data_IF_751100710546
#
_entry.id   IF_751100710546
#
_cell.length_a   1.000
_cell.length_b   1.000
_cell.length_c   1.000
_cell.angle_alpha   90.00
_cell.angle_beta   90.00
_cell.angle_gamma   90.00
#
_symmetry.space_group_name_H-M   'P 1'
#
loop_
_entity.id
_entity.type
_entity.pdbx_description
1 polymer ?
#
# COMPACT_ATOMS: atom_id res chain seq x y z
N UNK A 1 13.76 -18.46 -10.32
CA UNK A 1 13.92 -16.85 -10.80
C UNK A 1 14.51 -15.99 -10.02
N UNK A 2 14.62 -16.15 -8.48
CA UNK A 2 15.19 -15.00 -7.49
C UNK A 2 16.80 -15.18 -7.61
N UNK A 3 17.11 -16.20 -7.56
CA UNK A 3 18.50 -16.52 -7.21
C UNK A 3 19.50 -15.75 -8.95
N UNK A 4 18.99 -16.19 -9.77
CA UNK A 4 19.60 -15.99 -11.23
C UNK A 4 18.65 -14.01 -11.78
N UNK A 5 18.24 -14.01 -11.43
CA UNK A 5 17.41 -12.93 -11.80
C UNK A 5 18.25 -12.04 -10.38
N UNK A 6 18.05 -12.07 -9.20
CA UNK A 6 18.90 -11.33 -8.28
C UNK A 6 20.27 -10.94 -8.44
N UNK A 7 20.99 -11.85 -8.98
CA UNK A 7 22.32 -11.72 -10.07
C UNK A 7 22.27 -10.37 -10.70
N UNK A 8 21.67 -10.85 -11.83
CA UNK A 8 21.45 -9.79 -13.07
C UNK A 8 21.00 -8.47 -12.79
N UNK A 9 19.99 -8.47 -11.54
CA UNK A 9 19.39 -7.33 -11.42
C UNK A 9 21.12 -6.42 -10.51
N UNK A 10 21.42 -6.53 -9.54
CA UNK A 10 22.74 -6.85 -8.76
C UNK A 10 23.89 -5.98 -9.29
N UNK A 11 24.41 -6.93 -10.78
CA UNK A 11 25.35 -6.94 -11.87
C UNK A 11 25.08 -5.51 -12.40
N UNK A 12 23.34 -5.20 -13.06
CA UNK A 12 23.06 -3.86 -13.28
C UNK A 12 22.65 -2.75 -12.30
N UNK A 13 22.18 -2.82 -11.49
CA UNK A 13 22.27 -1.97 -10.02
C UNK A 13 23.51 -0.92 -10.11
N UNK A 14 24.85 -2.29 -9.94
CA UNK A 14 26.06 -1.82 -9.79
C UNK A 14 26.36 -0.28 -11.25
N UNK A 15 26.62 -1.44 -11.95
CA UNK A 15 26.71 -0.73 -13.34
C UNK A 15 25.57 0.58 -13.12
N UNK A 16 24.82 0.71 -13.42
CA UNK A 16 24.24 2.09 -12.96
C UNK A 16 24.28 3.06 -11.86
N UNK A 17 24.49 2.59 -10.69
CA UNK A 17 25.09 3.53 -9.65
C UNK A 17 26.49 4.06 -9.93
N UNK A 18 27.37 3.48 -10.68
CA UNK A 18 28.70 3.93 -11.18
C UNK A 18 28.35 5.26 -11.94
N UNK A 19 27.37 4.91 -12.63
CA UNK A 19 26.78 6.58 -13.78
C UNK A 19 26.14 7.60 -13.19
N UNK A 20 25.70 6.92 -12.04
CA UNK A 20 24.45 7.90 -11.51
C UNK A 20 24.90 8.95 -10.65
N UNK A 21 24.23 10.00 -11.35
CA UNK A 21 24.79 11.73 -10.39
C UNK A 21 23.99 11.56 -8.95
N UNK A 22 24.62 12.19 -8.26
CA UNK A 22 23.77 12.84 -6.87
C UNK A 22 21.97 13.18 -7.16
N UNK A 23 21.67 12.65 -6.22
CA UNK A 23 20.19 12.75 -6.52
C UNK A 23 19.45 14.65 -6.39
N UNK A 24 18.87 15.33 -6.71
CA UNK A 24 18.15 16.98 -6.39
C UNK A 24 17.71 16.23 -4.78
N UNK A 25 18.25 16.69 -3.80
CA UNK A 25 18.24 16.85 -2.41
C UNK A 25 17.43 17.55 -1.85
N UNK A 26 17.13 18.91 -2.94
CA UNK A 26 15.71 19.68 -2.22
C UNK A 26 14.68 18.81 -2.86
N UNK A 27 14.16 17.95 -3.64
CA UNK A 27 12.89 17.18 -3.91
C UNK A 27 13.25 15.41 -3.03
N UNK A 28 14.06 15.46 -2.66
CA UNK A 28 14.19 14.19 -1.52
C UNK A 28 13.63 14.73 -0.40
N UNK A 29 14.12 16.35 0.06
CA UNK A 29 13.75 16.56 1.75
C UNK A 29 12.42 17.17 1.06
N UNK A 30 11.91 17.48 -0.20
CA UNK A 30 10.31 17.27 0.04
C UNK A 30 9.89 16.11 -0.31
N UNK A 31 9.95 15.53 -0.40
CA UNK A 31 9.16 14.11 -0.65
C UNK A 31 9.47 13.47 1.01
N UNK A 32 10.33 13.71 1.53
CA UNK A 32 10.64 12.89 3.06
C UNK A 32 9.16 13.68 3.93
N UNK A 33 9.50 14.91 4.07
CA UNK A 33 8.20 16.15 4.16
C UNK A 33 6.99 15.70 3.95
N UNK A 34 6.19 15.42 3.14
CA UNK A 34 5.30 15.15 2.44
C UNK A 34 5.31 13.63 2.77
N UNK A 35 6.17 12.86 2.67
CA UNK A 35 5.93 11.37 3.20
C UNK A 35 5.21 11.70 5.07
N UNK A 36 6.03 12.00 6.09
CA UNK A 36 6.19 12.76 7.07
C UNK A 36 4.13 13.23 7.81
N UNK A 37 4.32 14.37 6.85
CA UNK A 37 2.86 14.84 6.90
C UNK A 37 1.95 13.59 6.26
N UNK A 38 1.69 12.85 5.25
CA UNK A 38 0.61 11.88 4.98
C UNK A 38 0.84 10.54 6.66
N UNK A 39 1.69 10.27 7.24
CA UNK A 39 2.25 9.88 8.05
C UNK A 39 1.13 9.86 9.19
N UNK A 40 1.18 11.52 9.60
CA UNK A 40 0.86 12.36 10.66
C UNK A 40 -0.46 12.63 10.69
N UNK A 41 -1.23 12.69 9.31
CA UNK A 41 -2.84 12.89 8.90
C UNK A 41 -3.13 11.82 9.02
N UNK A 42 -2.80 10.64 8.75
CA UNK A 42 -3.55 9.10 8.84
C UNK A 42 -3.29 9.05 10.15
N UNK A 43 -2.49 8.93 11.01
CA UNK A 43 -2.19 8.90 12.58
C UNK A 43 -3.50 9.30 13.16
N UNK A 44 -3.84 11.03 12.38
CA UNK A 44 -4.61 11.88 13.21
C UNK A 44 -6.11 11.57 12.44
N UNK A 45 -6.31 10.35 11.83
CA UNK A 45 -7.33 10.27 11.19
C UNK A 45 -8.91 9.96 12.23
N UNK A 46 -10.06 10.54 11.86
CA UNK A 46 -10.76 10.09 12.66
C UNK A 46 -11.80 9.42 11.93
N UNK A 47 -12.35 8.36 12.65
CA UNK A 47 -13.38 7.46 12.34
C UNK A 47 -13.71 6.15 13.22
N UNK A 48 -14.35 5.25 12.30
CA UNK A 48 -14.89 4.08 13.07
C UNK A 48 -14.56 3.23 11.89
N UNK A 49 -13.57 3.19 11.29
CA UNK A 49 -13.31 1.69 10.70
C UNK A 49 -12.17 1.07 11.18
N UNK A 50 -11.98 -0.04 10.89
CA UNK A 50 -11.23 -1.18 11.17
C UNK A 50 -10.19 -1.44 10.17
N UNK A 51 -8.86 -1.73 10.31
CA UNK A 51 -8.32 -1.72 8.26
C UNK A 51 -7.81 -3.50 8.38
N UNK A 52 -7.80 -4.13 9.19
CA UNK A 52 -8.51 -5.94 9.26
C UNK A 52 -9.55 -5.78 8.92
N UNK A 53 -10.82 -5.55 9.35
CA UNK A 53 -11.95 -5.60 8.66
C UNK A 53 -11.69 -5.49 7.09
N UNK A 54 -11.59 -4.20 7.20
CA UNK A 54 -11.39 -3.75 5.32
C UNK A 54 -10.56 -4.83 4.63
N UNK A 55 -9.31 -5.26 5.25
CA UNK A 55 -7.97 -6.57 4.40
C UNK A 55 -8.89 -7.43 4.19
N UNK A 56 -9.37 -8.04 5.38
CA UNK A 56 -10.99 -9.44 5.16
C UNK A 56 -11.03 -9.20 4.32
N UNK A 57 -12.17 -7.89 4.21
CA UNK A 57 -13.37 -8.21 3.34
C UNK A 57 -12.38 -7.91 1.37
N UNK A 58 -11.40 -6.98 1.61
CA UNK A 58 -10.63 -7.08 0.02
C UNK A 58 -9.81 -8.30 -0.13
N UNK A 59 -9.54 -9.18 0.91
CA UNK A 59 -9.62 -10.39 0.37
C UNK A 59 -9.99 -11.47 -0.28
N UNK A 60 -11.43 -11.54 0.84
CA UNK A 60 -12.41 -12.12 -0.15
C UNK A 60 -13.13 -12.20 -1.33
N UNK A 61 -13.22 -10.86 -1.30
CA UNK A 61 -13.69 -10.06 -2.90
C UNK A 61 -12.77 -9.98 -3.99
N UNK A 62 -11.49 -10.09 -3.93
CA UNK A 62 -10.28 -10.91 -4.68
C UNK A 62 -10.44 -12.19 -5.05
N UNK A 63 -10.28 -13.25 -3.42
CA UNK A 63 -10.48 -14.43 -3.91
C UNK A 63 -11.74 -14.79 -4.95
N UNK A 64 -13.18 -14.14 -4.58
CA UNK A 64 -14.47 -14.36 -5.61
C UNK A 64 -14.32 -14.02 -7.36
N UNK A 65 -13.90 -12.26 -7.08
CA UNK A 65 -13.54 -12.08 -8.74
C UNK A 65 -12.55 -12.35 -9.28
N UNK A 66 -11.22 -12.51 -8.73
CA UNK A 66 -9.95 -13.03 -9.19
C UNK A 66 -9.39 -14.09 -8.84
N UNK A 67 -10.12 -15.16 -8.73
CA UNK A 67 -9.84 -16.94 -8.69
C UNK A 67 -9.18 -17.11 -9.91
N UNK A 68 -9.17 -18.24 -9.96
CA UNK A 68 -9.14 -19.44 -10.98
C UNK A 68 -9.85 -18.97 -12.56
N UNK A 69 -11.42 -19.25 -11.64
CA UNK A 69 -12.34 -19.03 -12.93
C UNK A 69 -12.80 -17.55 -12.88
N UNK A 70 -13.12 -16.87 -14.05
CA UNK A 70 -13.42 -15.21 -13.98
C UNK A 70 -14.58 -14.94 -15.28
N UNK A 71 -15.47 -14.33 -14.10
CA UNK A 71 -16.54 -13.54 -15.60
C UNK A 71 -16.48 -12.06 -15.28
N UNK A 72 -17.03 -11.69 -16.30
CA UNK A 72 -17.23 -10.34 -16.41
C UNK A 72 -17.69 -9.48 -15.23
N UNK A 73 -18.74 -10.57 -15.06
CA UNK A 73 -20.44 -9.58 -13.49
C UNK A 73 -19.31 -9.82 -12.23
N UNK A 74 -18.52 -11.34 -12.36
CA UNK A 74 -18.27 -11.30 -10.81
C UNK A 74 -16.59 -10.13 -10.55
N UNK A 75 -15.99 -9.98 -11.79
CA UNK A 75 -14.73 -9.37 -12.03
C UNK A 75 -15.81 -6.93 -11.70
N UNK A 76 -16.71 -7.26 -12.16
CA UNK A 76 -17.09 -5.95 -12.05
C UNK A 76 -17.22 -5.69 -10.68
N UNK A 77 -18.34 -6.47 -9.89
CA UNK A 77 -18.83 -6.76 -8.75
C UNK A 77 -17.47 -6.80 -7.57
N UNK A 78 -16.12 -6.65 -8.06
CA UNK A 78 -14.78 -6.86 -7.19
C UNK A 78 -14.36 -5.63 -7.58
N UNK A 79 -14.22 -5.18 -8.46
CA UNK A 79 -14.28 -3.85 -8.82
C UNK A 79 -14.79 -2.53 -7.47
N UNK A 80 -15.80 -2.52 -8.28
CA UNK A 80 -16.63 -2.03 -7.33
C UNK A 80 -16.75 -2.31 -5.43
N UNK A 81 -16.87 -3.17 -5.17
CA UNK A 81 -16.08 -3.48 -4.05
C UNK A 81 -14.63 -2.78 -3.54
N UNK A 82 -13.93 -3.15 -4.37
CA UNK A 82 -12.16 -2.78 -4.06
C UNK A 82 -12.52 -0.81 -3.83
N UNK A 83 -13.50 -0.71 -4.52
CA UNK A 83 -13.62 1.27 -4.83
C UNK A 83 -14.40 1.77 -2.93
N UNK A 84 -15.23 0.66 -3.38
CA UNK A 84 -16.19 0.84 -1.98
C UNK A 84 -15.09 1.05 -0.81
N UNK A 85 -13.95 -0.18 -0.75
CA UNK A 85 -13.22 -0.49 0.23
C UNK A 85 -12.09 0.76 0.93
N UNK A 86 -11.61 1.55 -0.73
CA UNK A 86 -10.66 2.43 -0.98
C UNK A 86 -11.94 4.20 -0.69
N UNK A 87 -12.80 4.16 -0.25
CA UNK A 87 -13.46 4.95 0.63
C UNK A 87 -13.69 4.70 1.37
N UNK A 88 -14.06 3.51 2.08
CA UNK A 88 -14.13 3.67 3.45
C UNK A 88 -12.68 3.39 4.21
N UNK A 89 -11.55 3.28 3.31
CA UNK A 89 -10.28 3.39 3.95
C UNK A 89 -9.89 5.04 4.26
N UNK A 90 -10.38 6.19 3.84
CA UNK A 90 -10.40 7.42 4.15
C UNK A 90 -11.08 7.92 5.55
N UNK A 91 -11.43 6.36 6.46
CA UNK A 91 -12.40 6.75 7.38
C UNK A 91 -11.97 5.35 8.31
N UNK A 92 -10.91 5.05 8.59
CA UNK A 92 -9.90 4.20 9.04
C UNK A 92 -9.43 4.44 9.98
N UNK A 93 -9.59 4.21 11.47
CA UNK A 93 -9.12 4.97 12.83
C UNK A 93 -7.93 3.90 13.53
N UNK A 94 -6.58 4.83 13.43
CA UNK A 94 -5.95 4.25 14.32
C UNK A 94 -5.81 4.24 15.62
N UNK A 95 -6.11 2.84 16.30
CA UNK A 95 -6.14 2.76 17.95
C UNK A 95 -5.02 2.66 18.86
N UNK A 96 -3.98 2.90 18.46
CA UNK A 96 -2.56 2.68 18.76
C UNK A 96 -2.32 3.90 18.65
N UNK A 97 -1.79 5.02 19.55
CA UNK A 97 -1.54 6.01 19.27
C UNK A 97 0.41 6.29 19.67
N UNK A 98 0.93 5.12 19.97
CA UNK A 98 2.44 4.84 20.65
C UNK A 98 2.91 5.40 19.34
N UNK A 99 4.36 5.89 19.41
CA UNK A 99 5.24 6.57 18.10
C UNK A 99 6.36 5.54 17.97
N UNK A 100 6.49 4.55 18.68
CA UNK A 100 7.59 3.02 18.72
C UNK A 100 6.74 2.31 18.88
N UNK A 101 6.93 1.49 17.51
CA UNK A 101 6.94 0.14 16.84
C UNK A 101 5.47 -0.17 16.92
N UNK A 102 4.45 0.98 16.11
CA UNK A 102 3.09 1.26 15.57
C UNK A 102 2.69 -0.06 14.82
N UNK A 103 3.07 -1.27 15.59
CA UNK A 103 2.02 -2.24 14.40
C UNK A 103 0.92 -2.15 13.44
N UNK A 104 -0.20 -1.23 13.80
CA UNK A 104 -1.65 -0.83 14.20
C UNK A 104 -1.29 0.18 12.93
N UNK A 105 -0.47 1.31 12.97
CA UNK A 105 0.21 2.26 11.86
C UNK A 105 0.47 1.36 10.63
N UNK A 106 1.58 0.63 10.61
CA UNK A 106 1.96 -0.09 9.95
C UNK A 106 0.84 -1.18 8.81
N UNK A 107 0.22 -1.88 9.50
CA UNK A 107 -0.65 -2.39 8.63
C UNK A 107 -1.78 -1.91 8.06
N UNK A 108 -1.93 -0.60 8.58
CA UNK A 108 -2.65 0.43 7.54
C UNK A 108 -2.25 0.79 6.66
N UNK A 109 -0.56 0.99 6.74
CA UNK A 109 -0.20 1.83 5.85
C UNK A 109 -0.05 0.52 4.55
N UNK A 110 0.04 -0.47 4.98
CA UNK A 110 0.19 -1.94 3.92
C UNK A 110 -1.29 -2.18 3.36
N UNK A 111 -2.21 -1.90 4.02
CA UNK A 111 -3.65 -2.28 3.64
C UNK A 111 -3.74 -1.04 2.39
N UNK A 112 -3.39 0.33 2.80
CA UNK A 112 -3.68 1.77 1.53
C UNK A 112 -2.95 1.08 0.67
N UNK A 113 -1.59 0.61 0.60
CA UNK A 113 -0.88 0.06 -0.63
C UNK A 113 -1.94 -1.47 -1.16
N UNK A 114 -1.94 -2.15 -1.01
CA UNK A 114 -2.91 -3.24 -0.99
C UNK A 114 -3.79 -3.06 -1.60
N UNK A 115 -5.14 -2.26 -1.05
CA UNK A 115 -5.80 -1.59 -2.00
C UNK A 115 -5.41 -1.21 -3.53
N UNK A 116 -4.26 -0.05 -3.49
CA UNK A 116 -4.14 0.37 -4.55
C UNK A 116 -3.35 -0.58 -5.36
N UNK A 117 -2.67 -1.60 -5.19
CA UNK A 117 -2.05 -3.12 -6.29
C UNK A 117 -3.40 -3.51 -6.41
N UNK A 118 -4.87 -4.02 -5.67
CA UNK A 118 -5.35 -4.43 -5.88
C UNK A 118 -7.02 -4.34 -7.01
N UNK A 119 -7.16 -2.78 -7.03
CA UNK A 119 -7.45 -2.30 -8.19
C UNK A 119 -6.89 -2.29 -9.95
#
# INVERSE_FOLDING_TARGET
ELVVFGRLAGEQATERAATAGNGNEAAIEAQAAGVEQRLKDLVNQDGGENWAKIRDEMGLAMEEGCGIYRTPELMQKTIDKLAELQERFKRVRITDTSSVFNTDLLYTIELGHGLNVAE
#
